data_IF_447921343689
#
_entry.id   IF_447921343689
#
_cell.length_a   1.000
_cell.length_b   1.000
_cell.length_c   1.000
_cell.angle_alpha   90.00
_cell.angle_beta   90.00
_cell.angle_gamma   90.00
#
_symmetry.space_group_name_H-M   'P 1'
#
loop_
_entity.id
_entity.type
_entity.pdbx_description
1 polymer ?
#
# COMPACT_ATOMS: atom_id res chain seq x y z
N UNK A 1 9.62 15.69 6.31
CA UNK A 1 10.13 15.07 5.02
C UNK A 1 10.73 13.76 4.57
N UNK A 2 11.87 13.04 5.25
CA UNK A 2 12.26 11.96 5.38
C UNK A 2 11.72 10.97 5.19
N UNK A 3 10.20 11.00 6.30
CA UNK A 3 8.97 9.75 5.94
C UNK A 3 8.27 9.19 4.91
N UNK A 4 8.45 10.63 4.30
CA UNK A 4 7.65 10.69 2.98
C UNK A 4 8.45 9.77 1.62
N UNK A 5 10.15 10.16 1.61
CA UNK A 5 10.93 9.67 0.75
C UNK A 5 11.32 8.43 0.82
N UNK A 6 11.11 7.97 2.29
CA UNK A 6 11.23 6.39 2.57
C UNK A 6 9.75 5.41 2.53
N UNK A 7 8.37 6.46 2.05
CA UNK A 7 7.54 5.84 1.98
C UNK A 7 7.37 5.04 0.46
N UNK A 8 7.51 6.43 -0.33
CA UNK A 8 7.60 5.96 -1.73
C UNK A 8 9.12 5.57 -2.30
N UNK A 9 9.74 4.93 -1.18
CA UNK A 9 11.35 3.68 -1.80
C UNK A 9 12.14 4.68 -2.50
N UNK A 10 12.35 5.97 -2.39
CA UNK A 10 13.22 6.69 -2.70
C UNK A 10 14.88 6.52 -2.21
N UNK A 11 14.42 6.47 -0.54
CA UNK A 11 15.58 5.77 0.66
C UNK A 11 14.66 5.30 1.23
N UNK A 12 16.07 4.19 1.59
CA UNK A 12 16.23 2.90 2.47
C UNK A 12 15.55 3.10 4.07
N UNK A 13 15.39 2.19 4.94
CA UNK A 13 15.37 2.89 6.34
C UNK A 13 16.44 3.32 7.04
N UNK A 14 17.18 3.18 6.51
CA UNK A 14 18.37 3.95 7.03
C UNK A 14 18.49 5.20 6.47
N UNK A 15 18.13 5.37 5.94
CA UNK A 15 18.86 6.74 5.12
C UNK A 15 19.27 7.49 4.09
N UNK A 16 19.74 5.81 3.39
CA UNK A 16 20.55 6.00 2.45
C UNK A 16 19.78 6.02 0.52
N UNK A 17 19.64 6.68 -0.07
CA UNK A 17 19.43 6.71 -1.84
C UNK A 17 19.10 5.41 -2.31
N UNK A 18 18.23 5.26 -2.40
CA UNK A 18 17.64 3.45 -3.28
C UNK A 18 17.89 3.68 -5.12
N UNK A 19 18.16 2.70 -5.73
CA UNK A 19 18.14 3.00 -7.10
C UNK A 19 17.02 3.56 -7.84
N UNK A 20 16.04 3.41 -7.34
CA UNK A 20 14.86 4.16 -7.69
C UNK A 20 15.24 5.95 -7.75
N UNK A 21 15.90 6.25 -6.40
CA UNK A 21 16.11 7.57 -6.49
C UNK A 21 17.18 7.99 -7.89
N UNK A 22 18.36 7.29 -8.10
CA UNK A 22 18.71 7.28 -9.16
C UNK A 22 18.36 7.68 -10.58
N UNK A 23 17.42 6.57 -10.75
CA UNK A 23 16.85 6.65 -12.08
C UNK A 23 16.02 7.87 -12.07
N UNK A 24 14.76 8.25 -10.98
CA UNK A 24 14.64 9.47 -10.87
C UNK A 24 14.88 10.49 -10.96
N UNK A 25 16.83 10.53 -10.90
CA UNK A 25 17.61 12.06 -11.17
C UNK A 25 17.89 11.49 -12.73
N UNK A 26 17.65 10.62 -13.41
CA UNK A 26 17.79 10.51 -14.57
C UNK A 26 16.47 10.76 -16.29
N UNK A 27 16.49 10.28 -17.27
CA UNK A 27 15.60 11.10 -17.99
C UNK A 27 14.11 10.46 -17.76
N UNK A 28 14.06 9.57 -16.87
CA UNK A 28 12.98 8.85 -16.98
C UNK A 28 12.11 9.08 -15.61
N UNK A 29 12.54 10.28 -14.94
CA UNK A 29 11.89 11.04 -13.96
C UNK A 29 10.11 10.83 -13.65
N UNK A 30 10.01 11.53 -14.84
CA UNK A 30 8.51 11.35 -14.95
C UNK A 30 7.77 9.68 -14.60
N UNK A 31 7.99 8.92 -15.22
CA UNK A 31 7.96 7.47 -15.18
C UNK A 31 8.19 6.87 -13.61
N UNK A 32 8.97 7.19 -12.95
CA UNK A 32 9.80 6.92 -12.09
C UNK A 32 9.14 7.57 -10.71
N UNK A 33 8.77 9.09 -11.00
CA UNK A 33 7.77 9.43 -9.96
C UNK A 33 6.19 9.09 -9.96
N UNK A 34 5.57 8.45 -11.11
CA UNK A 34 4.45 7.96 -11.51
C UNK A 34 4.26 6.33 -10.35
N UNK A 35 5.54 5.65 -10.59
CA UNK A 35 5.51 4.38 -10.19
C UNK A 35 5.48 4.37 -8.73
N UNK A 36 7.01 5.42 -8.15
CA UNK A 36 6.87 5.89 -7.07
C UNK A 36 5.48 6.16 -5.71
N UNK A 37 4.93 7.01 -6.42
CA UNK A 37 3.81 7.21 -6.58
C UNK A 37 2.72 5.93 -6.39
N UNK A 38 2.45 5.43 -7.27
CA UNK A 38 1.37 4.19 -6.87
C UNK A 38 1.72 3.25 -6.18
N UNK A 39 3.21 3.49 -5.74
CA UNK A 39 3.76 2.55 -4.51
C UNK A 39 3.17 2.79 -3.35
N UNK A 40 3.77 3.88 -3.20
CA UNK A 40 3.80 4.73 -1.58
C UNK A 40 2.06 5.32 -1.37
N UNK A 41 1.64 5.13 -2.45
CA UNK A 41 0.09 5.48 -2.11
C UNK A 41 -1.02 4.03 -2.77
N UNK A 42 -0.52 3.11 -2.45
CA UNK A 42 -1.16 1.60 -3.43
C UNK A 42 -2.90 1.40 -3.34
N UNK A 43 -2.79 1.85 -1.57
CA UNK A 43 -4.36 2.04 -1.18
C UNK A 43 -5.11 2.74 -1.30
N UNK A 44 -5.02 3.99 -1.84
CA UNK A 44 -5.05 5.31 -3.14
C UNK A 44 -5.69 4.79 -4.32
N UNK A 45 -5.16 3.98 -5.27
CA UNK A 45 -5.12 3.23 -6.63
C UNK A 45 -5.85 1.94 -6.91
N UNK A 46 -5.97 1.10 -5.21
CA UNK A 46 -6.63 0.46 -5.19
C UNK A 46 -7.94 0.22 -5.26
N UNK A 47 -8.72 1.98 -4.84
CA UNK A 47 -9.95 2.46 -4.24
C UNK A 47 -10.21 2.96 -5.93
N UNK A 48 -9.45 3.92 -6.55
CA UNK A 48 -9.72 4.89 -7.02
C UNK A 48 -7.89 4.68 -8.46
N UNK A 49 -8.17 3.75 -9.35
CA UNK A 49 -7.81 3.54 -9.96
C UNK A 49 -6.97 4.65 -11.07
N UNK A 50 -7.41 6.11 -11.19
CA UNK A 50 -7.55 7.02 -11.62
C UNK A 50 -7.39 8.16 -10.06
N UNK A 51 -6.55 7.75 -9.17
CA UNK A 51 -6.54 8.78 -7.95
C UNK A 51 -5.83 9.91 -8.44
N UNK A 52 -4.60 9.54 -9.44
CA UNK A 52 -4.18 10.71 -9.80
C UNK A 52 -4.96 12.12 -10.42
N UNK A 53 -5.89 11.51 -10.72
CA UNK A 53 -7.20 12.78 -11.63
C UNK A 53 -8.70 13.02 -10.57
N UNK A 54 -8.32 12.43 -9.60
CA UNK A 54 -9.83 12.78 -8.51
C UNK A 54 -9.50 13.77 -7.61
N UNK A 55 -10.65 14.61 -7.12
CA UNK A 55 -10.36 15.65 -6.49
C UNK A 55 -9.88 15.70 -4.71
N UNK A 56 -8.83 16.46 -4.31
CA UNK A 56 -8.55 16.81 -2.87
C UNK A 56 -9.34 15.93 -2.11
N UNK A 57 -10.97 16.30 -2.15
CA UNK A 57 -11.80 15.95 -1.09
C UNK A 57 -12.00 14.58 -1.33
N UNK A 58 -12.13 13.41 -2.20
CA UNK A 58 -12.47 12.21 -2.40
C UNK A 58 -10.63 11.72 -1.72
N UNK A 59 -9.78 12.35 -2.18
CA UNK A 59 -8.56 11.45 -1.46
C UNK A 59 -8.43 11.76 -0.23
N UNK A 60 -8.78 13.03 0.51
CA UNK A 60 -9.13 13.11 1.96
C UNK A 60 -9.80 12.97 2.64
N UNK A 61 -11.03 12.21 1.77
CA UNK A 61 -11.81 11.40 2.70
C UNK A 61 -11.64 9.49 2.63
N UNK A 62 -11.09 9.07 2.08
CA UNK A 62 -10.26 8.04 1.59
C UNK A 62 -8.81 7.45 2.71
N UNK A 63 -7.98 9.24 2.95
CA UNK A 63 -7.05 8.79 3.90
C UNK A 63 -8.12 9.12 5.39
N UNK A 64 -8.98 9.43 5.11
CA UNK A 64 -9.73 9.82 6.64
C UNK A 64 -10.23 8.10 6.71
N UNK A 65 -10.62 7.44 5.93
CA UNK A 65 -11.17 6.43 6.37
C UNK A 65 -10.48 5.05 6.91
N UNK A 66 -9.03 5.50 6.26
CA UNK A 66 -7.78 4.67 6.37
C UNK A 66 -6.42 4.93 7.42
N UNK A 67 -6.72 5.80 7.80
CA UNK A 67 -6.13 6.65 8.88
C UNK A 67 -6.84 7.19 9.98
N UNK A 68 -5.95 7.52 11.38
CA UNK A 68 -6.75 8.33 12.60
C UNK A 68 -5.88 9.77 12.47
N UNK A 69 -5.47 10.28 11.36
CA UNK A 69 -4.76 11.49 11.12
C UNK A 69 -5.68 12.54 11.51
N UNK A 70 -5.28 13.83 12.16
CA UNK A 70 -5.70 14.80 12.15
C UNK A 70 -6.11 15.35 10.89
N UNK A 71 -7.21 16.52 10.69
CA UNK A 71 -7.41 16.88 9.59
C UNK A 71 -6.12 17.97 9.21
N UNK A 72 -5.20 18.43 9.73
CA UNK A 72 -4.16 19.02 9.69
C UNK A 72 -3.18 18.08 8.72
N UNK A 73 -3.02 17.07 9.35
CA UNK A 73 -2.17 16.15 8.69
C UNK A 73 -2.63 15.53 7.66
N UNK A 74 -4.11 15.22 7.91
CA UNK A 74 -4.92 14.58 6.10
C UNK A 74 -4.53 15.39 4.93
N UNK A 75 -4.91 16.97 5.48
CA UNK A 75 -4.41 18.12 4.50
C UNK A 75 -3.32 17.89 4.03
N UNK A 76 -2.36 18.03 4.79
CA UNK A 76 -0.53 17.95 4.03
C UNK A 76 -0.07 16.30 3.40
N UNK A 77 -0.88 15.34 3.99
CA UNK A 77 -1.12 14.42 2.70
C UNK A 77 -1.46 14.22 1.56
N UNK A 78 -2.99 14.80 1.45
CA UNK A 78 -3.32 15.16 0.00
C UNK A 78 -2.44 16.03 -0.77
N UNK A 79 -1.79 17.59 0.01
CA UNK A 79 -0.71 17.98 -0.45
C UNK A 79 0.05 17.18 -1.55
N UNK A 80 1.26 16.68 -0.16
CA UNK A 80 2.16 15.83 -0.46
C UNK A 80 1.99 15.42 -1.82
N UNK A 81 0.84 14.11 -1.73
CA UNK A 81 0.01 13.76 -2.94
C UNK A 81 0.29 14.13 -4.38
N UNK A 82 -0.92 15.17 -4.20
CA UNK A 82 -0.63 15.92 -5.42
C UNK A 82 0.37 16.37 -5.95
N UNK A 83 1.51 16.68 -5.04
CA UNK A 83 2.75 17.49 -5.64
C UNK A 83 3.45 16.54 -6.26
N UNK A 84 2.94 15.07 -5.64
CA UNK A 84 3.76 13.75 -6.49
C UNK A 84 3.50 13.48 -7.78
N UNK A 85 2.20 13.82 -7.82
CA UNK A 85 1.53 13.24 -8.97
C UNK A 85 2.14 14.98 -10.48
N UNK A 86 2.03 15.90 -9.68
CA UNK A 86 2.25 16.79 -11.04
C UNK A 86 3.55 16.82 -11.36
N UNK A 87 4.46 15.73 -10.48
CA UNK A 87 5.70 15.59 -11.08
C UNK A 87 6.22 14.59 -11.93
N UNK A 88 4.48 13.39 -12.10
CA UNK A 88 5.02 12.52 -12.68
C UNK A 88 3.82 11.92 -13.78
N UNK A 89 4.32 11.12 -14.64
CA UNK A 89 3.41 11.14 -15.94
C UNK A 89 2.96 9.46 -15.24
N UNK A 90 1.59 9.34 -15.23
CA UNK A 90 0.67 8.10 -15.37
C UNK A 90 0.60 6.98 -16.94
N UNK A 91 0.96 7.71 -17.70
CA UNK A 91 0.58 7.35 -18.95
C UNK A 91 -1.17 6.54 -19.34
N UNK A 92 -1.39 6.34 -20.61
CA UNK A 92 -2.41 5.44 -20.33
C UNK A 92 -2.84 4.04 -19.56
N UNK A 93 -3.79 3.89 -18.82
CA UNK A 93 -3.98 2.75 -18.04
C UNK A 93 -3.78 1.86 -18.53
N UNK A 94 -2.60 1.42 -18.78
CA UNK A 94 -2.35 0.07 -19.49
C UNK A 94 -2.59 -1.24 -17.79
N UNK A 95 -3.86 -1.77 -17.88
CA UNK A 95 -3.55 -3.30 -17.68
C UNK A 95 -2.25 -3.87 -17.92
N UNK A 96 -1.65 -3.80 -17.04
CA UNK A 96 -0.37 -5.75 -16.88
C UNK A 96 1.01 -4.94 -16.20
N UNK A 97 1.09 -5.40 -15.24
CA UNK A 97 2.76 -5.70 -14.48
C UNK A 97 2.79 -6.71 -13.28
N UNK A 98 2.40 -7.83 -13.34
CA UNK A 98 3.24 -8.92 -13.45
C UNK A 98 4.36 -9.26 -14.38
N UNK A 99 5.86 -8.85 -14.08
CA UNK A 99 6.60 -9.30 -15.14
C UNK A 99 7.90 -8.70 -14.49
N UNK A 100 8.34 -9.21 -13.41
CA UNK A 100 9.72 -8.93 -13.44
C UNK A 100 10.17 -10.10 -13.37
N UNK A 101 10.83 -10.91 -14.59
CA UNK A 101 12.03 -12.13 -13.84
C UNK A 101 12.58 -11.88 -15.58
N UNK A 102 13.81 -11.00 -15.22
CA UNK A 102 14.45 -11.38 -16.59
C UNK A 102 15.77 -10.80 -15.75
N UNK A 103 16.85 -11.83 -15.60
CA UNK A 103 17.91 -12.56 -15.97
C UNK A 103 19.08 -11.45 -14.87
N UNK A 104 19.63 -12.35 -14.26
CA UNK A 104 21.60 -12.44 -13.99
C UNK A 104 22.02 -13.76 -13.51
N UNK A 105 22.86 -14.80 -14.09
CA UNK A 105 23.56 -15.49 -14.05
C UNK A 105 24.75 -15.42 -13.85
N UNK A 106 25.58 -16.13 -13.16
CA UNK A 106 25.65 -16.48 -11.99
C UNK A 106 27.05 -16.85 -11.25
N UNK A 107 26.88 -16.60 -9.60
CA UNK A 107 28.29 -16.61 -8.92
C UNK A 107 28.00 -17.64 -7.83
N UNK A 108 28.69 -18.91 -7.53
CA UNK A 108 28.52 -19.71 -6.70
C UNK A 108 29.04 -19.07 -5.59
N UNK A 109 28.30 -19.41 -3.87
CA UNK A 109 28.90 -19.55 -2.93
C UNK A 109 27.53 -19.99 -2.60
N UNK A 110 27.93 -21.13 -2.00
CA UNK A 110 27.62 -21.95 -0.90
C UNK A 110 27.14 -21.87 0.41
N UNK A 111 26.12 -21.45 0.72
CA UNK A 111 26.04 -21.65 2.18
C UNK A 111 24.31 -22.12 1.72
N UNK A 112 24.08 -23.51 2.90
CA UNK A 112 22.94 -24.04 3.42
C UNK A 112 21.77 -23.52 4.01
N UNK A 113 20.71 -23.41 3.55
CA UNK A 113 19.30 -22.99 4.45
C UNK A 113 19.08 -24.39 4.49
N UNK A 114 18.68 -24.50 5.84
CA UNK A 114 17.63 -25.71 6.42
C UNK A 114 15.98 -25.64 5.80
N UNK A 115 15.82 -26.16 5.38
CA UNK A 115 14.44 -26.16 5.20
C UNK A 115 13.07 -26.51 6.01
N UNK A 116 12.81 -25.27 6.26
CA UNK A 116 11.35 -25.04 6.66
C UNK A 116 10.76 -25.48 5.64
N UNK A 117 9.59 -26.39 6.20
CA UNK A 117 8.49 -26.62 5.09
C UNK A 117 7.46 -25.42 4.53
N UNK A 118 7.91 -25.47 3.46
CA UNK A 118 6.77 -24.35 3.08
C UNK A 118 5.38 -24.90 2.55
N UNK A 119 4.27 -24.65 3.48
CA UNK A 119 3.11 -25.18 2.42
C UNK A 119 2.70 -24.63 1.83
N UNK A 120 2.63 -25.67 -0.16
CA UNK A 120 1.94 -25.67 -0.97
C UNK A 120 0.70 -24.87 -0.92
N UNK A 121 0.39 -23.57 -1.12
CA UNK A 121 -0.94 -23.11 -1.09
C UNK A 121 -1.32 -24.07 -2.67
N UNK A 122 -2.40 -24.35 -2.76
CA UNK A 122 -3.37 -25.11 -3.81
C UNK A 122 -3.50 -24.01 -4.56
N UNK A 123 -2.96 -24.00 -6.24
CA UNK A 123 -4.10 -23.22 -6.86
C UNK A 123 -5.61 -23.00 -7.34
N UNK A 124 -6.66 -22.57 -6.66
CA UNK A 124 -8.13 -23.25 -6.73
C UNK A 124 -8.71 -22.41 -5.88
N UNK A 125 -8.86 -21.77 -5.08
CA UNK A 125 -10.09 -20.68 -4.39
C UNK A 125 -10.13 -19.72 -4.61
N UNK A 126 -11.09 -18.57 -4.58
CA UNK A 126 -11.09 -17.15 -4.00
C UNK A 126 -10.46 -16.46 -2.74
N UNK A 127 -9.54 -16.15 -2.08
CA UNK A 127 -9.13 -16.02 -1.06
C UNK A 127 -9.31 -14.81 -0.78
N UNK A 128 -10.36 -14.81 0.04
CA UNK A 128 -10.61 -13.40 0.69
C UNK A 128 -10.62 -12.72 2.10
N UNK A 129 -9.23 -11.55 1.92
CA UNK A 129 -9.19 -11.26 3.32
C UNK A 129 -9.92 -10.09 3.49
N UNK A 130 -10.28 -10.09 4.56
CA UNK A 130 -11.37 -9.50 5.24
C UNK A 130 -10.83 -8.49 6.33
N UNK A 131 -10.80 -7.26 6.12
CA UNK A 131 -10.15 -6.54 7.24
C UNK A 131 -11.22 -5.97 8.75
N UNK A 132 -12.14 -6.00 9.26
CA UNK A 132 -12.76 -5.48 9.95
C UNK A 132 -12.46 -4.98 11.26
N UNK A 133 -12.54 -3.43 11.59
CA UNK A 133 -12.66 -2.90 12.29
C UNK A 133 -13.64 -2.27 13.31
N UNK A 134 -14.05 -2.66 14.30
CA UNK A 134 -15.16 -2.44 15.11
C UNK A 134 -14.89 -1.78 16.16
N UNK A 135 -15.70 -0.47 16.36
CA UNK A 135 -15.47 0.67 17.81
C UNK A 135 -16.60 0.41 18.70
N UNK A 136 -16.38 -0.11 20.09
CA UNK A 136 -16.99 -0.31 21.23
C UNK A 136 -17.64 0.72 21.77
N UNK A 137 -18.71 0.94 21.79
CA UNK A 137 -19.44 2.15 22.58
C UNK A 137 -19.14 2.10 23.81
N UNK A 138 -18.63 3.23 24.63
CA UNK A 138 -18.13 3.53 25.81
C UNK A 138 -19.55 2.98 26.97
N UNK A 139 -20.50 3.17 26.60
CA UNK A 139 -21.26 2.22 27.73
C UNK A 139 -22.49 0.60 27.26
N UNK A 140 -20.97 0.00 26.72
CA UNK A 140 -21.57 -1.14 26.41
C UNK A 140 -21.38 -2.43 27.80
N UNK A 141 -22.59 -2.71 28.63
CA UNK A 141 -22.38 -3.91 29.47
C UNK A 141 -21.45 -5.36 28.75
N UNK A 142 -21.47 -6.38 30.10
CA UNK A 142 -21.01 -7.42 29.90
C UNK A 142 -21.98 -7.91 29.00
N UNK A 143 -23.16 -8.00 29.14
CA UNK A 143 -24.28 -8.68 28.33
C UNK A 143 -23.89 -8.61 26.79
N UNK A 144 -23.64 -7.20 26.85
CA UNK A 144 -23.80 -6.61 24.92
C UNK A 144 -22.47 -7.26 24.49
N UNK A 145 -21.24 -7.44 25.21
CA UNK A 145 -20.19 -8.20 24.80
C UNK A 145 -20.19 -9.50 24.48
N UNK A 146 -20.66 -10.22 24.89
CA UNK A 146 -21.07 -11.90 24.84
C UNK A 146 -22.04 -11.92 24.03
N UNK A 147 -23.30 -11.00 23.44
CA UNK A 147 -24.02 -11.46 22.51
C UNK A 147 -23.54 -10.68 20.59
N UNK A 148 -22.30 -9.79 21.51
CA UNK A 148 -21.46 -9.76 20.25
C UNK A 148 -20.83 -10.55 19.70
N UNK A 149 -19.94 -10.78 20.32
CA UNK A 149 -19.09 -11.95 20.31
C UNK A 149 -19.64 -13.39 19.47
N UNK A 150 -20.59 -13.55 20.34
CA UNK A 150 -21.38 -14.66 19.76
C UNK A 150 -21.80 -14.57 18.32
N UNK A 151 -22.59 -12.88 17.94
CA UNK A 151 -23.00 -12.87 16.53
C UNK A 151 -21.71 -12.90 15.70
N UNK A 152 -20.62 -12.00 16.10
CA UNK A 152 -19.49 -12.43 15.06
C UNK A 152 -18.80 -13.68 14.83
N UNK A 153 -18.66 -14.65 15.42
CA UNK A 153 -18.89 -16.25 15.36
C UNK A 153 -20.16 -16.51 14.58
N UNK A 154 -21.09 -16.56 14.58
CA UNK A 154 -21.99 -16.97 13.86
C UNK A 154 -22.05 -16.68 12.71
N UNK A 155 -21.26 -15.27 12.27
CA UNK A 155 -21.09 -14.92 11.17
C UNK A 155 -20.43 -14.92 10.27
N UNK A 156 -18.84 -14.89 11.10
CA UNK A 156 -17.36 -14.90 10.13
C UNK A 156 -17.05 -16.68 9.94
N UNK A 157 -17.61 -17.44 10.60
CA UNK A 157 -17.31 -18.83 10.18
C UNK A 157 -18.68 -19.93 9.81
N UNK A 158 -19.35 -19.40 8.44
CA UNK A 158 -20.11 -20.15 7.91
C UNK A 158 -19.67 -20.86 6.48
#
# INVERSE_FOLDING_TARGET
>A
MVGLLKAIGFVDPSGVPTSHWKEYRGNDHKRVAAEATRKGYASLFEVYPDADSRDDEAIANLIRQNSNYSSDTVARVVGSFKALCSLADFGEPNEVAETIHGHVAPTETSIKPTSIPMVTLTPGLPAINLNIQLELPSNADEKFYDAFFAALKKHLMQ
#
